data_IF_678782216121
#
_entry.id   IF_678782216121
#
_cell.length_a   1.000
_cell.length_b   1.000
_cell.length_c   1.000
_cell.angle_alpha   90.00
_cell.angle_beta   90.00
_cell.angle_gamma   90.00
#
_symmetry.space_group_name_H-M   'P 1'
#
loop_
_entity.id
_entity.type
_entity.pdbx_description
1 polymer ?
#
# COMPACT_ATOMS: atom_id res chain seq x y z
N UNK A 1 -18.58 -16.30 50.43
CA UNK A 1 -17.65 -16.78 48.60
C UNK A 1 -16.02 -15.58 48.53
N UNK A 2 -16.43 -14.44 49.27
CA UNK A 2 -14.90 -13.31 49.80
C UNK A 2 -14.66 -13.69 51.18
N UNK A 3 -14.31 -14.76 51.52
CA UNK A 3 -13.25 -14.48 53.14
C UNK A 3 -12.18 -13.70 52.79
N UNK A 4 -11.76 -12.54 53.61
CA UNK A 4 -10.44 -11.98 53.09
C UNK A 4 -9.25 -12.86 53.98
N UNK A 5 -9.93 -14.37 55.00
CA UNK A 5 -8.68 -15.03 55.87
C UNK A 5 -8.29 -16.02 54.51
N UNK A 6 -8.77 -16.77 53.07
CA UNK A 6 -8.82 -16.86 52.25
C UNK A 6 -7.45 -16.63 51.45
N UNK A 7 -7.76 -15.34 51.24
CA UNK A 7 -7.15 -14.33 50.30
C UNK A 7 -5.70 -14.04 50.93
N UNK A 8 -5.77 -14.05 52.15
CA UNK A 8 -4.75 -14.22 53.11
C UNK A 8 -3.81 -15.29 52.91
N UNK A 9 -4.25 -16.92 53.11
CA UNK A 9 -3.52 -17.85 53.23
C UNK A 9 -3.52 -18.07 51.81
N UNK A 10 -4.05 -17.73 50.56
CA UNK A 10 -3.88 -17.53 49.23
C UNK A 10 -2.13 -16.93 48.66
N UNK A 11 -2.04 -15.52 49.16
CA UNK A 11 -0.65 -14.77 49.40
C UNK A 11 0.59 -15.65 50.17
N UNK A 12 -0.25 -15.52 51.30
CA UNK A 12 1.19 -16.05 52.37
C UNK A 12 1.27 -17.50 51.57
N UNK A 13 0.74 -18.93 50.76
CA UNK A 13 1.28 -19.68 50.26
C UNK A 13 2.30 -19.34 49.02
N UNK A 14 2.09 -18.23 47.82
CA UNK A 14 2.33 -17.68 46.97
C UNK A 14 3.78 -16.96 47.67
N UNK A 15 3.93 -16.20 48.58
CA UNK A 15 5.16 -16.07 48.95
C UNK A 15 6.02 -16.47 49.77
N UNK A 16 5.45 -17.86 50.68
CA UNK A 16 6.12 -18.92 50.92
C UNK A 16 7.18 -19.30 49.82
N UNK A 17 7.01 -19.88 48.39
CA UNK A 17 8.05 -20.00 47.51
C UNK A 17 7.99 -19.09 45.98
N UNK A 18 8.61 -17.30 46.99
CA UNK A 18 8.47 -16.45 45.96
C UNK A 18 9.12 -16.46 44.33
N UNK A 19 10.33 -17.30 44.70
CA UNK A 19 10.94 -17.44 43.32
C UNK A 19 10.33 -18.76 42.28
N UNK A 20 9.50 -19.56 42.85
CA UNK A 20 8.69 -20.71 41.95
C UNK A 20 7.62 -19.92 41.64
N UNK A 21 7.11 -18.82 42.08
CA UNK A 21 5.57 -18.11 41.99
C UNK A 21 6.10 -17.54 41.11
N UNK A 22 7.12 -16.07 41.40
CA UNK A 22 7.47 -15.80 39.77
C UNK A 22 7.84 -16.26 38.50
N UNK A 23 8.68 -17.27 38.73
CA UNK A 23 8.68 -17.82 37.25
C UNK A 23 8.07 -18.41 36.74
N UNK A 24 6.69 -18.76 37.33
CA UNK A 24 5.27 -19.30 37.03
C UNK A 24 4.61 -18.41 36.16
N UNK A 25 4.57 -17.42 36.94
CA UNK A 25 4.09 -16.25 36.58
C UNK A 25 4.43 -14.93 35.27
N UNK A 26 5.49 -15.10 35.48
CA UNK A 26 6.74 -14.60 33.74
C UNK A 26 6.65 -15.28 33.08
N UNK A 27 6.43 -16.73 32.98
CA UNK A 27 6.26 -17.86 31.85
C UNK A 27 4.84 -17.21 31.13
N UNK A 28 4.05 -17.40 32.35
CA UNK A 28 2.60 -17.20 31.54
C UNK A 28 2.21 -15.89 31.21
N UNK A 29 2.74 -14.31 32.11
CA UNK A 29 3.06 -13.09 31.27
C UNK A 29 3.48 -13.05 29.95
N UNK A 30 4.90 -13.61 29.94
CA UNK A 30 5.46 -13.76 28.80
C UNK A 30 5.08 -14.26 27.21
N UNK A 31 4.46 -15.26 27.80
CA UNK A 31 3.52 -16.14 26.28
C UNK A 31 2.27 -15.42 26.05
N UNK A 32 1.58 -14.68 26.81
CA UNK A 32 0.81 -13.69 26.63
C UNK A 32 1.52 -12.86 26.08
N UNK A 33 2.23 -11.96 26.77
CA UNK A 33 2.83 -10.92 25.82
C UNK A 33 3.10 -11.04 24.27
N UNK A 34 4.22 -11.78 24.27
CA UNK A 34 4.91 -12.70 22.26
C UNK A 34 3.62 -12.64 21.75
N UNK A 35 2.36 -13.10 21.85
CA UNK A 35 1.34 -13.33 21.23
C UNK A 35 0.49 -11.70 21.01
N UNK A 36 0.21 -11.03 22.06
CA UNK A 36 -0.36 -9.74 21.61
C UNK A 36 0.95 -8.66 20.66
N UNK A 37 2.37 -8.87 21.33
CA UNK A 37 3.55 -8.30 20.15
C UNK A 37 3.33 -8.65 18.58
N UNK A 38 3.55 -9.88 18.89
CA UNK A 38 3.14 -10.38 17.26
C UNK A 38 1.74 -10.32 16.40
N UNK A 39 0.47 -9.73 17.11
CA UNK A 39 -0.58 -9.78 16.97
C UNK A 39 -0.60 -8.49 16.33
N UNK A 40 -0.09 -7.44 17.27
CA UNK A 40 0.03 -5.94 17.25
C UNK A 40 0.95 -5.63 15.45
N UNK A 41 1.92 -6.28 15.68
CA UNK A 41 3.18 -6.72 14.48
C UNK A 41 1.87 -6.52 13.31
N UNK A 42 1.46 -7.58 13.44
CA UNK A 42 1.43 -8.09 12.00
C UNK A 42 0.03 -6.82 11.72
N UNK A 43 -1.18 -6.92 12.58
CA UNK A 43 -1.88 -5.48 12.25
C UNK A 43 -1.59 -4.23 12.21
N UNK A 44 -0.12 -3.95 12.52
CA UNK A 44 0.47 -2.94 11.91
C UNK A 44 1.13 -2.97 10.63
N UNK A 45 1.80 -3.92 10.35
CA UNK A 45 2.28 -4.12 9.02
C UNK A 45 1.01 -4.56 7.85
N UNK A 46 0.30 -5.14 8.24
CA UNK A 46 -1.43 -5.13 7.29
C UNK A 46 -2.04 -3.30 6.86
N UNK A 47 -1.75 -2.78 8.09
CA UNK A 47 -2.84 -2.04 7.60
C UNK A 47 -1.14 -0.55 7.04
N UNK A 48 -0.02 -0.58 7.35
CA UNK A 48 0.18 0.61 6.78
C UNK A 48 0.73 -0.33 5.13
N UNK A 49 0.73 -1.47 5.03
CA UNK A 49 0.96 -2.10 3.61
C UNK A 49 -0.89 -1.80 2.90
N UNK A 50 -1.55 -1.69 3.72
CA UNK A 50 -2.96 -1.41 2.82
C UNK A 50 -3.09 0.05 2.77
N UNK A 51 -1.83 0.90 3.30
CA UNK A 51 -1.92 2.88 3.33
C UNK A 51 -1.56 2.63 2.39
N UNK A 52 -0.09 2.52 2.51
CA UNK A 52 0.63 2.53 1.01
C UNK A 52 -0.02 2.23 -0.17
N UNK A 53 -0.83 1.13 -0.31
CA UNK A 53 -1.19 0.38 -1.43
C UNK A 53 -3.09 0.96 -1.59
N UNK A 54 -3.80 1.66 -0.37
CA UNK A 54 -5.04 1.89 -0.60
C UNK A 54 -5.25 2.94 -1.33
N UNK A 55 -4.22 4.26 -1.74
CA UNK A 55 -4.31 5.25 -2.65
C UNK A 55 -4.31 4.46 -3.96
N UNK A 56 -4.01 3.16 -4.52
CA UNK A 56 -3.78 2.70 -5.53
C UNK A 56 -5.61 2.07 -5.07
N UNK A 57 -6.48 3.14 -6.12
CA UNK A 57 -7.98 2.37 -6.03
C UNK A 57 -8.24 1.09 -6.26
N UNK A 58 -9.07 0.23 -5.91
CA UNK A 58 -8.59 -1.16 -5.65
C UNK A 58 -8.77 -1.83 -7.36
N UNK A 59 -9.35 -1.31 -8.29
CA UNK A 59 -9.75 -1.04 -9.42
C UNK A 59 -9.06 -0.05 -10.45
N UNK A 60 -7.67 0.49 -10.26
CA UNK A 60 -7.37 1.01 -10.95
C UNK A 60 -6.30 0.49 -11.98
N UNK A 61 -5.95 0.62 -13.34
CA UNK A 61 -4.78 0.45 -14.20
C UNK A 61 -4.69 1.34 -14.88
N UNK A 62 -3.00 1.40 -14.59
CA UNK A 62 -2.22 2.33 -15.82
C UNK A 62 -1.63 1.47 -17.10
N UNK A 63 -1.78 2.07 -17.99
CA UNK A 63 -1.41 1.73 -18.87
C UNK A 63 -0.56 2.82 -19.97
N UNK A 64 0.64 2.41 -20.58
CA UNK A 64 1.32 3.58 -21.05
C UNK A 64 1.78 2.52 -22.23
N UNK A 65 2.06 2.87 -23.55
CA UNK A 65 2.48 2.55 -24.95
C UNK A 65 4.44 1.87 -24.83
N UNK A 66 4.49 0.77 -25.17
CA UNK A 66 5.60 -0.08 -25.60
C UNK A 66 5.25 -0.14 -27.16
N UNK A 67 6.61 -1.05 -27.42
CA UNK A 67 6.79 -1.24 -29.05
C UNK A 67 5.81 -2.66 -29.26
N UNK A 68 4.87 -2.02 -30.46
CA UNK A 68 4.08 -3.17 -30.30
C UNK A 68 4.42 -4.54 -31.30
N UNK A 69 4.11 -5.67 -29.99
CA UNK A 69 4.74 -6.98 -30.70
C UNK A 69 4.03 -7.86 -31.87
N UNK A 70 2.96 -7.18 -32.25
CA UNK A 70 2.21 -7.99 -33.22
C UNK A 70 1.91 -7.17 -34.41
N UNK A 71 1.99 -7.45 -35.51
CA UNK A 71 1.41 -6.64 -36.78
C UNK A 71 -0.05 -6.68 -36.72
N UNK A 72 -0.67 -5.67 -37.09
CA UNK A 72 -2.03 -5.64 -37.82
C UNK A 72 -2.90 -4.63 -38.44
N UNK A 73 -3.20 -5.31 -38.99
CA UNK A 73 -4.16 -4.47 -40.35
C UNK A 73 -3.06 -3.70 -41.17
N UNK A 74 -1.73 -4.48 -41.76
CA UNK A 74 -0.91 -4.60 -42.62
C UNK A 74 0.19 -3.03 -41.75
N UNK A 75 -0.23 -2.91 -40.64
CA UNK A 75 1.12 -2.27 -40.03
C UNK A 75 2.12 -3.03 -39.34
N UNK A 76 3.44 -2.75 -39.88
CA UNK A 76 4.54 -3.54 -39.01
C UNK A 76 4.93 -3.96 -36.95
N UNK A 77 5.43 -5.07 -36.81
CA UNK A 77 5.52 -5.02 -35.46
C UNK A 77 6.79 -4.18 -35.19
N UNK A 78 7.08 -3.69 -33.94
CA UNK A 78 8.26 -2.78 -33.45
C UNK A 78 8.08 -1.22 -33.65
N UNK A 79 6.88 -0.90 -34.28
CA UNK A 79 6.60 0.28 -34.38
C UNK A 79 6.55 0.94 -32.80
N UNK A 80 6.37 1.95 -32.87
CA UNK A 80 6.10 2.61 -30.98
C UNK A 80 4.96 2.91 -31.84
N UNK A 81 3.53 3.10 -30.67
CA UNK A 81 1.95 3.76 -30.38
C UNK A 81 2.69 4.71 -29.57
N UNK A 82 1.48 5.76 -30.02
CA UNK A 82 1.32 7.06 -28.88
C UNK A 82 -0.17 7.13 -28.55
N UNK A 83 -0.86 7.36 -27.34
CA UNK A 83 -1.81 7.46 -27.19
C UNK A 83 -2.18 9.21 -27.98
N UNK A 84 -3.92 9.01 -28.20
CA UNK A 84 -4.00 10.18 -28.68
C UNK A 84 -5.65 10.61 -27.89
N UNK A 85 -6.00 11.79 -27.60
CA UNK A 85 -6.66 12.55 -26.75
C UNK A 85 -8.61 11.53 -27.30
N UNK A 86 -8.43 11.24 -28.75
CA UNK A 86 -9.35 10.88 -29.56
C UNK A 86 -9.55 9.38 -28.59
N UNK A 87 -8.26 8.67 -28.28
CA UNK A 87 -8.58 7.19 -28.09
C UNK A 87 -9.36 7.07 -26.87
N UNK A 88 -9.27 8.13 -25.87
CA UNK A 88 -10.49 8.16 -24.68
C UNK A 88 -11.59 8.09 -25.21
N UNK A 89 -12.05 8.99 -25.89
CA UNK A 89 -13.55 8.86 -26.54
C UNK A 89 -13.94 7.19 -26.93
N UNK A 90 -13.02 6.65 -28.06
CA UNK A 90 -12.70 5.31 -27.90
C UNK A 90 -13.18 4.11 -26.85
N UNK A 91 -11.95 4.99 -25.96
CA UNK A 91 -12.33 3.62 -24.61
C UNK A 91 -13.35 3.42 -23.97
N UNK A 92 -13.53 4.68 -23.82
CA UNK A 92 -15.73 5.23 -22.86
C UNK A 92 -16.55 4.74 -23.41
N UNK A 93 -16.15 4.04 -24.75
CA UNK A 93 -17.30 3.80 -25.81
C UNK A 93 -17.81 2.09 -25.76
N UNK A 94 -15.89 1.64 -25.86
CA UNK A 94 -15.69 0.42 -26.14
C UNK A 94 -15.66 -0.98 -24.71
N UNK A 95 -15.22 -0.03 -23.54
CA UNK A 95 -15.41 -0.52 -22.53
C UNK A 95 -16.00 -0.40 -21.43
N UNK A 96 -17.34 -1.42 -21.12
CA UNK A 96 -18.40 -1.71 -20.26
C UNK A 96 -17.74 -1.28 -18.85
N UNK A 97 -18.53 -0.70 -17.90
CA UNK A 97 -18.27 -0.53 -16.51
C UNK A 97 -16.89 0.20 -15.93
N UNK A 98 -16.50 1.27 -17.45
CA UNK A 98 -15.31 1.81 -16.81
C UNK A 98 -15.84 3.74 -16.13
N UNK A 99 -15.62 3.64 -15.05
CA UNK A 99 -16.01 4.78 -14.24
C UNK A 99 -15.17 6.15 -14.28
N UNK A 100 -13.72 5.80 -14.42
CA UNK A 100 -13.31 7.01 -14.39
C UNK A 100 -12.06 6.94 -15.67
N UNK A 101 -11.96 8.24 -16.73
CA UNK A 101 -10.48 7.65 -17.75
C UNK A 101 -9.93 8.87 -16.96
N UNK A 102 -8.62 9.12 -16.66
CA UNK A 102 -7.72 10.08 -16.49
C UNK A 102 -6.86 10.35 -17.57
N UNK A 103 -6.76 10.42 -18.89
CA UNK A 103 -5.36 10.79 -19.51
C UNK A 103 -4.47 11.31 -18.80
N UNK A 104 -3.13 11.16 -19.11
CA UNK A 104 -1.87 10.77 -18.26
C UNK A 104 -0.99 11.45 -19.18
N UNK A 105 0.03 13.02 -19.11
CA UNK A 105 1.19 13.07 -19.75
C UNK A 105 2.29 12.85 -18.59
N UNK A 106 3.49 12.35 -19.08
CA UNK A 106 4.13 12.11 -18.15
C UNK A 106 5.92 12.79 -18.66
N UNK A 107 6.84 13.13 -18.34
CA UNK A 107 8.20 14.01 -18.51
C UNK A 107 8.80 13.04 -17.08
N UNK A 108 9.80 12.14 -17.93
CA UNK A 108 10.48 12.14 -16.70
C UNK A 108 10.12 10.26 -16.26
N UNK A 109 11.31 9.86 -15.66
CA UNK A 109 10.49 8.21 -15.46
C UNK A 109 11.33 7.40 -15.83
N UNK A 110 10.97 6.14 -15.81
CA UNK A 110 11.52 4.87 -17.22
C UNK A 110 12.61 5.19 -18.34
N UNK A 111 13.61 5.69 -17.61
CA UNK A 111 14.83 5.59 -18.54
C UNK A 111 15.17 6.66 -18.57
N UNK A 112 14.58 8.19 -17.78
CA UNK A 112 15.33 9.65 -18.44
C UNK A 112 14.75 10.32 -16.72
N UNK A 113 15.57 10.95 -16.57
CA UNK A 113 15.44 12.19 -15.33
C UNK A 113 14.72 13.49 -16.30
N UNK A 114 14.04 14.01 -15.58
CA UNK A 114 13.19 15.53 -16.44
C UNK A 114 14.08 16.62 -15.55
N UNK A 115 14.33 17.27 -15.96
CA UNK A 115 15.05 18.54 -15.02
C UNK A 115 14.11 19.72 -14.56
N UNK A 116 13.74 20.21 -13.67
CA UNK A 116 12.51 21.04 -13.38
C UNK A 116 13.53 22.08 -12.59
N UNK A 117 13.15 23.37 -12.95
CA UNK A 117 13.77 24.61 -12.83
C UNK A 117 13.11 25.70 -12.00
N UNK A 118 13.05 25.54 -10.92
CA UNK A 118 12.32 26.97 -10.18
C UNK A 118 13.15 28.07 -9.60
N UNK A 119 13.28 28.98 -10.29
CA UNK A 119 14.24 30.12 -9.98
C UNK A 119 15.96 29.86 -10.14
N UNK A 120 16.64 29.36 -8.72
CA UNK A 120 18.32 28.82 -8.74
C UNK A 120 18.02 27.34 -8.81
N UNK A 121 17.17 26.88 -8.13
CA UNK A 121 16.83 25.31 -7.92
C UNK A 121 17.07 24.51 -9.00
N UNK A 122 17.58 23.12 -9.24
CA UNK A 122 17.62 22.47 -10.11
C UNK A 122 17.53 21.24 -10.07
N UNK A 123 16.72 20.75 -10.19
CA UNK A 123 15.94 19.05 -9.85
C UNK A 123 16.09 17.97 -10.83
N UNK A 124 16.13 17.14 -10.99
CA UNK A 124 15.81 15.49 -11.71
C UNK A 124 14.68 15.50 -10.87
N UNK A 125 13.16 15.52 -11.82
CA UNK A 125 11.87 15.36 -11.19
C UNK A 125 10.68 14.65 -12.10
N UNK A 126 9.99 13.67 -11.54
CA UNK A 126 9.32 13.08 -12.43
C UNK A 126 8.08 14.56 -12.49
N UNK A 127 7.68 14.53 -13.68
CA UNK A 127 6.10 15.77 -13.64
C UNK A 127 4.93 14.90 -14.48
N UNK A 128 3.90 15.10 -13.92
CA UNK A 128 2.74 14.27 -14.49
C UNK A 128 1.50 15.84 -14.46
N UNK A 129 1.17 15.38 -15.63
CA UNK A 129 0.40 16.39 -16.17
C UNK A 129 -1.15 15.27 -16.88
N UNK A 130 -1.74 15.57 -15.92
CA UNK A 130 -3.00 15.14 -15.51
C UNK A 130 -4.35 15.66 -15.54
N UNK A 131 -5.49 14.98 -16.26
CA UNK A 131 -6.87 15.72 -16.31
C UNK A 131 -7.21 15.82 -14.60
N UNK A 132 -8.08 16.59 -14.48
CA UNK A 132 -8.85 16.83 -13.96
C UNK A 132 -9.85 15.04 -12.67
N UNK A 133 -9.76 14.87 -13.81
CA UNK A 133 -11.26 13.40 -13.75
C UNK A 133 -9.59 12.09 -12.48
N UNK A 134 -8.77 12.45 -12.25
CA UNK A 134 -8.14 11.80 -11.60
C UNK A 134 -7.73 11.78 -9.82
N UNK A 135 -8.29 13.20 -9.48
CA UNK A 135 -8.94 13.48 -7.79
C UNK A 135 -10.34 12.52 -7.99
N UNK A 136 -10.88 12.68 -8.68
CA UNK A 136 -12.51 11.26 -8.48
C UNK A 136 -11.95 9.71 -8.02
N UNK A 137 -10.89 9.47 -8.68
CA UNK A 137 -10.38 8.39 -8.86
C UNK A 137 -9.94 7.23 -7.38
#
# INVERSE_FOLDING_TARGET
MFNRDRWNEILEALTSNVFRTILTAFGVFWGIFILILLLAAGKGLENGVKQDFGDMATNTMFMWTQGISKPYKGLPKGRRFTYKIDDVAAIREKVPDLRFISPRNQLGGFGGANNVVKGLKTGAFNVYGDYPEIINQ
#
